data_IF_003005288163
#
_entry.id   IF_003005288163
#
_cell.length_a   1.000
_cell.length_b   1.000
_cell.length_c   1.000
_cell.angle_alpha   90.00
_cell.angle_beta   90.00
_cell.angle_gamma   90.00
#
_symmetry.space_group_name_H-M   'P 1'
#
loop_
_entity.id
_entity.type
_entity.pdbx_description
1 polymer ?
#
# COMPACT_ATOMS: atom_id res chain seq x y z
N UNK A 1 12.42 -10.30 2.70
CA UNK A 1 12.02 -11.75 2.78
C UNK A 1 13.95 -12.16 2.44
N UNK A 2 14.44 -11.83 1.70
CA UNK A 2 15.55 -12.74 1.30
C UNK A 2 16.51 -12.09 2.28
N UNK A 3 16.84 -10.87 3.08
CA UNK A 3 17.10 -10.70 4.58
C UNK A 3 17.39 -11.44 5.54
N UNK A 4 15.92 -11.99 5.74
CA UNK A 4 15.40 -13.21 6.45
C UNK A 4 16.11 -14.47 6.36
N UNK A 5 16.30 -14.82 4.70
CA UNK A 5 16.52 -16.36 4.40
C UNK A 5 18.37 -16.07 4.71
N UNK A 6 18.74 -14.87 4.19
CA UNK A 6 20.43 -14.50 4.48
C UNK A 6 20.76 -14.29 5.93
N UNK A 7 19.91 -14.02 6.76
CA UNK A 7 20.45 -13.91 8.41
C UNK A 7 20.51 -15.43 8.90
N UNK A 8 19.36 -16.29 8.68
CA UNK A 8 19.19 -17.93 8.78
C UNK A 8 20.49 -18.51 8.38
N UNK A 9 20.55 -18.27 6.83
CA UNK A 9 22.55 -19.00 6.62
C UNK A 9 23.34 -18.42 7.04
N UNK A 10 23.40 -17.50 7.79
CA UNK A 10 24.76 -16.78 8.10
C UNK A 10 24.88 -16.92 9.74
N UNK A 11 23.46 -17.60 9.97
CA UNK A 11 23.64 -18.33 11.90
C UNK A 11 24.78 -19.18 11.77
N UNK A 12 25.58 -19.12 12.76
CA UNK A 12 26.78 -20.11 13.04
C UNK A 12 25.87 -21.14 13.88
N UNK A 13 24.68 -21.35 14.10
CA UNK A 13 23.97 -22.35 14.81
C UNK A 13 23.42 -23.70 13.44
N UNK A 14 23.60 -22.73 12.29
CA UNK A 14 22.85 -23.49 11.13
C UNK A 14 24.60 -24.02 10.36
N UNK A 15 25.38 -23.51 10.92
CA UNK A 15 26.62 -24.03 9.84
C UNK A 15 27.08 -25.30 9.44
N UNK A 16 27.14 -25.91 8.41
CA UNK A 16 27.59 -26.87 7.57
C UNK A 16 26.35 -27.85 7.86
N UNK A 17 25.46 -27.77 7.63
CA UNK A 17 23.96 -27.70 8.10
C UNK A 17 22.78 -27.43 6.84
N UNK A 18 22.09 -28.52 5.94
CA UNK A 18 21.31 -28.58 5.08
C UNK A 18 20.24 -27.31 5.96
N UNK A 19 19.28 -26.50 5.22
CA UNK A 19 18.90 -25.86 5.58
C UNK A 19 17.13 -25.79 4.73
N UNK A 20 16.25 -26.42 4.99
CA UNK A 20 15.14 -26.43 4.18
C UNK A 20 14.08 -25.39 5.22
N UNK A 21 13.14 -24.18 4.50
CA UNK A 21 12.44 -23.41 4.86
C UNK A 21 11.39 -23.75 4.75
N UNK A 22 10.63 -22.71 5.42
CA UNK A 22 8.84 -23.30 5.35
C UNK A 22 8.09 -22.19 5.68
N UNK A 23 7.00 -21.51 5.61
CA UNK A 23 6.28 -20.04 4.58
C UNK A 23 4.71 -20.77 4.59
N UNK A 24 3.98 -19.85 5.81
CA UNK A 24 2.31 -20.11 5.55
C UNK A 24 2.13 -18.96 4.87
N UNK A 25 2.16 -18.87 3.53
CA UNK A 25 1.51 -18.00 2.22
C UNK A 25 1.43 -18.45 0.92
N UNK A 26 -0.29 -18.29 0.81
CA UNK A 26 -0.57 -18.33 -0.60
C UNK A 26 -0.06 -17.41 -1.58
N UNK A 27 0.15 -16.01 -1.44
CA UNK A 27 0.79 -15.09 -1.63
C UNK A 27 2.03 -14.46 -1.84
N UNK A 28 2.46 -13.30 -2.51
CA UNK A 28 3.72 -12.75 -2.79
C UNK A 28 4.50 -13.06 -1.60
N UNK A 29 4.07 -13.52 -0.61
CA UNK A 29 5.66 -13.50 0.07
C UNK A 29 5.92 -15.02 0.49
N UNK A 30 5.24 -16.03 0.26
CA UNK A 30 5.23 -17.18 -0.23
C UNK A 30 6.43 -17.59 -1.35
N UNK A 31 5.77 -16.50 -2.69
CA UNK A 31 6.58 -16.40 -3.84
C UNK A 31 8.03 -15.91 -3.16
N UNK A 32 8.19 -14.70 -2.71
CA UNK A 32 9.46 -13.93 -2.47
C UNK A 32 10.41 -15.05 -1.18
N UNK A 33 9.78 -15.76 -0.71
CA UNK A 33 10.41 -17.18 -0.05
C UNK A 33 10.94 -18.09 -0.75
N UNK A 34 10.27 -18.30 -1.71
CA UNK A 34 10.58 -19.50 -2.86
C UNK A 34 11.79 -19.30 -3.59
N UNK A 35 11.86 -18.10 -3.87
CA UNK A 35 12.59 -17.17 -5.07
C UNK A 35 13.94 -17.03 -4.20
N UNK A 36 13.79 -16.88 -3.16
CA UNK A 36 15.08 -16.11 -2.23
C UNK A 36 15.46 -17.64 -2.13
N UNK A 37 15.23 -18.76 -0.98
CA UNK A 37 15.91 -19.90 -1.02
C UNK A 37 16.50 -20.15 -2.04
N UNK A 38 15.38 -20.48 -3.41
CA UNK A 38 16.23 -20.67 -4.35
C UNK A 38 17.31 -20.21 -4.78
N UNK A 39 17.43 -18.73 -4.53
CA UNK A 39 18.74 -18.05 -5.18
C UNK A 39 19.85 -18.47 -4.42
N UNK A 40 19.58 -18.86 -3.00
CA UNK A 40 20.94 -19.49 -2.10
C UNK A 40 21.29 -21.15 -2.31
N UNK A 41 20.54 -22.00 -3.16
CA UNK A 41 20.70 -23.12 -3.55
C UNK A 41 19.98 -23.70 -2.00
N UNK A 42 18.83 -23.02 -1.30
CA UNK A 42 18.20 -23.66 -0.56
C UNK A 42 16.90 -24.51 -0.68
N UNK A 43 16.10 -25.12 -0.22
CA UNK A 43 14.65 -26.03 -0.34
C UNK A 43 13.73 -24.89 0.78
N UNK A 44 12.70 -24.59 -0.25
CA UNK A 44 11.37 -24.40 0.50
C UNK A 44 10.23 -24.67 0.38
N UNK A 45 9.59 -24.89 1.44
CA UNK A 45 7.90 -25.70 1.48
C UNK A 45 6.95 -24.62 1.75
N UNK A 46 5.85 -24.38 0.95
CA UNK A 46 5.16 -23.45 1.11
C UNK A 46 3.96 -24.01 1.37
N UNK A 47 3.27 -23.84 2.40
CA UNK A 47 1.70 -24.61 3.30
C UNK A 47 0.81 -23.21 3.26
N UNK A 48 -0.55 -23.41 2.53
CA UNK A 48 -1.17 -22.62 1.96
C UNK A 48 -2.88 -22.93 2.72
N UNK A 49 -3.71 -22.30 2.37
CA UNK A 49 -5.09 -22.58 2.90
C UNK A 49 -5.89 -23.30 1.11
N UNK A 50 -6.78 -23.73 1.03
CA UNK A 50 -7.33 -24.46 -0.07
C UNK A 50 -8.50 -23.49 -0.82
N UNK A 51 -8.45 -21.94 0.05
CA UNK A 51 -8.82 -20.69 -1.05
C UNK A 51 -7.59 -20.28 -1.79
N UNK A 52 -6.64 -20.69 -2.00
CA UNK A 52 -5.67 -20.03 -2.62
C UNK A 52 -6.10 -20.69 -4.25
N UNK A 53 -6.06 -19.16 -4.85
CA UNK A 53 -6.48 -19.81 -6.22
C UNK A 53 -5.20 -20.73 -7.45
N UNK A 54 -5.71 -21.43 -7.71
CA UNK A 54 -4.69 -22.46 -8.58
C UNK A 54 -3.68 -21.83 -9.24
N UNK A 55 -4.18 -20.57 -9.90
CA UNK A 55 -2.99 -20.14 -10.74
C UNK A 55 -1.93 -19.45 -10.03
N UNK A 56 -1.71 -19.04 -8.62
CA UNK A 56 -0.62 -18.87 -7.41
C UNK A 56 -0.38 -19.79 -6.74
N UNK A 57 -1.18 -21.10 -6.81
CA UNK A 57 -0.19 -22.17 -6.35
C UNK A 57 0.77 -22.62 -7.57
N UNK A 58 0.20 -22.65 -9.19
CA UNK A 58 0.99 -23.27 -10.04
C UNK A 58 2.48 -22.01 -9.76
N UNK A 59 2.47 -20.92 -9.92
CA UNK A 59 3.84 -19.59 -9.43
C UNK A 59 4.64 -20.02 -8.82
N UNK A 60 4.00 -20.67 -7.22
CA UNK A 60 4.98 -20.86 -6.49
C UNK A 60 5.60 -22.38 -7.05
N UNK A 61 5.28 -23.49 -7.66
CA UNK A 61 5.42 -24.62 -8.76
C UNK A 61 6.61 -23.87 -9.91
N UNK A 62 6.20 -23.17 -10.41
CA UNK A 62 6.93 -22.43 -11.59
C UNK A 62 8.40 -21.75 -11.16
N UNK A 63 7.99 -20.70 -9.52
CA UNK A 63 8.77 -20.29 -8.95
C UNK A 63 10.27 -21.18 -8.66
N UNK A 64 9.90 -22.98 -8.44
CA UNK A 64 10.87 -23.80 -7.57
C UNK A 64 10.27 -23.95 -6.43
N UNK A 65 9.44 -24.13 -6.14
CA UNK A 65 8.77 -24.01 -4.64
C UNK A 65 9.37 -26.09 -4.72
N UNK A 66 9.68 -26.49 -3.34
CA UNK A 66 10.54 -28.09 -3.05
C UNK A 66 8.36 -28.72 -2.86
N UNK A 67 7.71 -28.24 -2.33
CA UNK A 67 6.84 -28.57 -2.04
C UNK A 67 5.68 -27.41 -2.03
N UNK A 68 4.56 -27.57 -2.57
CA UNK A 68 3.29 -26.71 -2.59
C UNK A 68 2.00 -27.31 -1.64
N UNK A 69 1.79 -27.41 -0.06
CA UNK A 69 0.88 -27.61 0.24
C UNK A 69 -0.46 -27.36 0.56
N UNK A 70 -1.67 -27.37 0.40
CA UNK A 70 -3.04 -27.24 0.57
C UNK A 70 -3.76 -27.37 1.69
N UNK A 71 -3.99 -26.60 2.49
CA UNK A 71 -4.67 -27.47 4.49
C UNK A 71 -5.05 -26.61 4.27
N UNK A 72 -6.30 -26.71 5.29
CA UNK A 72 -7.51 -25.74 6.14
C UNK A 72 -8.03 -24.96 5.26
N UNK A 73 -8.95 -23.96 5.81
CA UNK A 73 -9.63 -23.14 5.27
C UNK A 73 -9.21 -21.33 5.26
N UNK A 74 -7.90 -21.21 6.37
CA UNK A 74 -7.68 -20.22 6.22
C UNK A 74 -5.89 -20.31 6.90
N UNK A 75 -5.10 -18.92 6.71
CA UNK A 75 -3.95 -19.50 6.65
C UNK A 75 -3.26 -19.61 8.51
N UNK A 76 -4.29 -19.24 9.19
CA UNK A 76 -4.35 -19.87 10.65
C UNK A 76 -3.78 -21.19 10.30
N UNK A 77 -4.91 -22.36 10.13
CA UNK A 77 -4.65 -23.31 10.27
C UNK A 77 -3.60 -24.15 9.03
N UNK A 78 -3.35 -23.11 7.95
CA UNK A 78 -2.44 -23.59 7.15
C UNK A 78 -0.55 -23.68 7.60
N UNK A 79 -0.95 -22.72 9.07
CA UNK A 79 0.33 -22.47 9.54
C UNK A 79 0.39 -23.39 10.71
N UNK A 80 -0.46 -23.93 11.71
CA UNK A 80 -0.57 -24.49 12.89
C UNK A 80 -0.18 -26.15 12.19
N UNK A 81 -0.68 -26.45 10.93
CA UNK A 81 -0.41 -27.47 10.06
C UNK A 81 0.79 -27.65 9.95
N UNK A 82 1.80 -26.65 9.08
CA UNK A 82 3.01 -26.62 8.75
C UNK A 82 3.97 -27.00 10.00
N UNK A 83 3.68 -26.20 11.33
CA UNK A 83 4.50 -26.29 12.24
C UNK A 83 4.18 -27.68 13.12
N UNK A 84 3.02 -28.17 13.00
CA UNK A 84 2.74 -29.17 14.17
C UNK A 84 2.79 -30.73 13.00
N UNK A 85 2.71 -31.01 11.44
CA UNK A 85 2.75 -31.57 11.15
C UNK A 85 4.07 -31.76 9.90
N UNK A 86 4.33 -30.90 8.81
CA UNK A 86 4.98 -30.76 8.23
C UNK A 86 6.02 -30.96 8.66
N UNK A 87 6.99 -29.83 9.69
CA UNK A 87 8.06 -30.05 10.18
C UNK A 87 8.32 -30.70 10.80
N UNK A 88 7.14 -31.49 11.71
CA UNK A 88 7.65 -32.63 12.49
C UNK A 88 7.90 -33.64 11.61
N UNK A 89 7.42 -34.27 10.57
CA UNK A 89 7.50 -35.26 9.44
C UNK A 89 9.10 -35.82 9.97
N UNK A 90 9.43 -36.55 10.38
CA UNK A 90 10.58 -37.13 10.92
C UNK A 90 11.15 -38.36 9.46
N UNK A 91 11.62 -37.10 8.43
CA UNK A 91 12.76 -37.87 7.66
C UNK A 91 13.50 -38.53 8.31
N UNK A 92 13.23 -39.96 7.66
CA UNK A 92 14.07 -41.12 8.25
C UNK A 92 15.38 -40.78 8.34
N UNK A 93 16.18 -40.54 9.60
CA UNK A 93 17.05 -40.17 9.60
C UNK A 93 17.65 -41.96 10.03
N UNK A 94 18.65 -42.19 8.41
CA UNK A 94 19.40 -43.08 8.27
C UNK A 94 20.78 -42.76 8.78
N UNK A 95 21.13 -41.40 8.81
CA UNK A 95 22.53 -41.13 9.20
C UNK A 95 22.61 -40.08 9.94
N UNK A 96 23.58 -40.47 10.87
CA UNK A 96 23.72 -39.53 12.18
C UNK A 96 24.92 -38.30 11.65
N UNK A 97 24.60 -38.08 10.35
CA UNK A 97 25.68 -36.65 9.99
C UNK A 97 24.77 -36.06 9.27
N UNK A 98 23.88 -35.77 8.70
CA UNK A 98 22.68 -34.68 8.07
C UNK A 98 21.76 -34.38 8.70
N UNK A 99 21.66 -33.51 9.84
CA UNK A 99 20.49 -33.19 10.42
C UNK A 99 20.24 -31.73 9.76
N UNK A 100 18.88 -31.87 8.79
CA UNK A 100 18.50 -31.12 8.37
C UNK A 100 17.90 -30.22 9.12
N UNK A 101 17.83 -28.51 9.39
CA UNK A 101 17.32 -27.59 10.20
C UNK A 101 16.46 -27.10 9.10
N UNK A 102 15.27 -27.54 9.82
CA UNK A 102 13.88 -26.75 9.55
C UNK A 102 13.29 -25.28 9.96
N UNK A 103 13.00 -24.33 9.47
CA UNK A 103 13.31 -23.30 9.52
C UNK A 103 11.81 -22.61 9.26
N UNK A 104 10.96 -21.94 10.03
CA UNK A 104 9.85 -21.51 9.47
C UNK A 104 9.82 -19.94 9.48
N UNK A 105 9.72 -19.21 8.32
CA UNK A 105 9.50 -18.27 8.05
C UNK A 105 8.20 -17.41 8.14
N UNK A 106 8.21 -16.37 8.86
CA UNK A 106 7.20 -15.58 9.03
C UNK A 106 7.11 -14.21 8.11
N UNK A 107 5.87 -13.86 7.39
CA UNK A 107 6.01 -13.36 6.21
C UNK A 107 6.05 -12.34 6.12
N UNK A 108 5.92 -11.41 7.47
CA UNK A 108 6.44 -10.14 7.74
C UNK A 108 6.97 -9.37 8.92
N UNK A 109 6.68 -10.20 10.04
CA UNK A 109 6.81 -9.56 11.25
C UNK A 109 8.38 -10.40 11.89
N UNK A 110 9.25 -9.89 11.31
CA UNK A 110 10.52 -10.62 11.56
C UNK A 110 11.05 -9.44 11.62
N UNK A 111 12.48 -8.79 12.59
CA UNK A 111 13.26 -7.49 12.63
C UNK A 111 14.32 -7.92 10.93
N UNK A 112 14.52 -9.52 10.46
CA UNK A 112 15.51 -9.00 9.68
C UNK A 112 14.88 -9.03 8.37
N UNK A 113 13.09 -8.90 8.41
CA UNK A 113 12.32 -8.58 6.94
C UNK A 113 12.57 -6.82 6.77
N UNK A 114 12.44 -6.16 7.95
CA UNK A 114 12.19 -4.79 8.41
C UNK A 114 13.60 -4.22 8.20
N UNK A 115 14.64 -4.62 8.45
CA UNK A 115 15.83 -4.82 7.98
C UNK A 115 16.15 -4.46 6.56
N UNK A 116 16.15 -5.78 5.50
CA UNK A 116 15.78 -5.40 4.73
C UNK A 116 14.80 -4.62 3.86
N UNK A 117 13.61 -4.18 4.51
CA UNK A 117 13.34 -3.09 3.70
C UNK A 117 13.89 -1.67 4.01
N UNK A 118 14.37 -1.74 4.98
CA UNK A 118 15.24 -0.42 4.93
C UNK A 118 16.12 0.12 4.58
N UNK A 119 16.49 -0.95 3.71
CA UNK A 119 17.58 -0.46 2.89
C UNK A 119 16.87 0.50 1.46
N UNK A 120 15.54 0.45 1.52
CA UNK A 120 14.82 1.80 0.47
C UNK A 120 15.14 2.41 0.91
N UNK A 121 15.18 3.11 2.14
CA UNK A 121 15.56 4.84 2.72
C UNK A 121 16.82 5.00 1.98
N UNK A 122 18.21 4.15 2.68
CA UNK A 122 18.94 4.53 1.96
C UNK A 122 19.30 4.41 0.39
N UNK A 123 18.78 3.77 -0.68
CA UNK A 123 18.55 3.73 -1.77
C UNK A 123 17.84 5.00 -2.35
N UNK A 124 16.87 5.48 -1.59
CA UNK A 124 16.32 7.11 -1.75
C UNK A 124 17.60 8.19 -1.39
N UNK A 125 18.21 8.03 -0.32
CA UNK A 125 19.34 9.45 -0.03
C UNK A 125 20.04 8.98 -1.49
N UNK A 126 20.37 8.03 -2.15
CA UNK A 126 21.60 8.00 -2.91
C UNK A 126 20.84 8.46 -4.52
N UNK A 127 19.64 8.04 -4.45
CA UNK A 127 18.62 8.29 -6.08
C UNK A 127 18.49 9.40 -6.43
N UNK A 128 17.84 10.14 -5.34
CA UNK A 128 17.19 11.37 -5.24
C UNK A 128 17.80 12.63 -5.10
N UNK A 129 18.06 14.07 -5.77
CA UNK A 129 19.44 15.33 -5.76
C UNK A 129 18.75 15.32 -4.25
N UNK A 130 19.73 16.16 -3.23
CA UNK A 130 19.91 16.75 -2.42
C UNK A 130 18.58 17.95 -2.11
N UNK A 131 18.24 17.85 -1.00
CA UNK A 131 17.08 19.33 -0.69
C UNK A 131 17.57 20.10 -1.26
N UNK A 132 16.54 21.36 -1.64
CA UNK A 132 16.98 22.56 -2.22
C UNK A 132 17.69 23.54 -0.95
N UNK A 133 17.59 23.34 0.09
CA UNK A 133 18.22 24.08 1.14
C UNK A 133 19.31 23.69 1.87
N UNK A 134 19.78 22.52 1.24
CA UNK A 134 21.45 21.96 1.75
C UNK A 134 22.40 22.64 1.29
N UNK A 135 22.58 23.97 1.31
CA UNK A 135 23.36 25.04 0.62
C UNK A 135 24.94 24.93 1.73
N UNK A 136 24.66 23.91 2.98
CA UNK A 136 26.11 23.91 3.63
C UNK A 136 26.52 22.66 4.42
N UNK A 137 26.19 21.50 3.02
CA UNK A 137 27.32 20.85 3.37
C UNK A 137 27.37 19.58 4.90
N UNK A 138 26.38 20.18 5.42
CA UNK A 138 25.65 19.60 6.45
C UNK A 138 24.75 18.38 6.42
N UNK A 139 25.57 17.15 6.44
CA UNK A 139 24.64 15.70 6.17
C UNK A 139 23.13 15.74 5.60
N UNK A 140 23.66 14.21 5.01
CA UNK A 140 22.39 14.16 3.86
C UNK A 140 21.08 13.84 5.10
N UNK A 141 20.46 14.59 4.65
CA UNK A 141 18.86 14.49 5.00
C UNK A 141 18.61 13.77 3.86
N UNK A 142 17.77 12.80 4.86
CA UNK A 142 16.71 11.85 3.73
C UNK A 142 15.64 13.38 2.63
N UNK A 143 16.08 13.16 1.57
CA UNK A 143 15.30 14.07 0.49
C UNK A 143 13.75 13.84 0.12
N UNK A 144 13.12 13.16 1.34
CA UNK A 144 11.38 13.46 1.07
C UNK A 144 10.94 14.16 2.14
N UNK A 145 9.46 14.83 1.95
CA UNK A 145 8.97 15.08 2.49
C UNK A 145 7.38 14.49 2.87
N UNK A 146 7.46 13.37 2.18
CA UNK A 146 6.15 12.10 2.55
C UNK A 146 6.56 10.94 1.79
N UNK A 147 6.25 9.57 2.38
CA UNK A 147 6.44 8.50 2.30
C UNK A 147 4.54 7.23 2.24
N UNK A 148 4.69 7.26 0.72
CA UNK A 148 2.96 6.47 0.92
C UNK A 148 3.48 4.65 0.71
N UNK A 149 3.22 4.08 1.88
CA UNK A 149 2.98 2.82 1.42
C UNK A 149 1.63 2.10 1.86
N UNK A 150 1.61 1.02 1.42
CA UNK A 150 0.34 -0.29 1.67
C UNK A 150 0.31 -0.87 3.39
N UNK A 151 -0.41 -0.78 3.70
CA UNK A 151 0.36 -1.64 5.18
C UNK A 151 -0.76 -3.29 4.86
N UNK A 152 -0.02 -3.66 5.18
CA UNK A 152 -0.90 -4.94 5.17
C UNK A 152 -0.54 -5.62 6.82
N UNK A 153 0.38 -7.01 7.23
CA UNK A 153 0.56 -6.56 8.26
C UNK A 153 2.09 -6.11 9.07
N UNK A 154 2.24 -4.68 8.05
CA UNK A 154 3.24 -3.40 8.73
C UNK A 154 4.60 -3.66 8.06
N UNK A 155 5.02 -5.04 7.81
CA UNK A 155 6.68 -5.22 7.60
C UNK A 155 7.14 -4.21 7.20
N UNK A 156 6.64 -3.89 5.78
CA UNK A 156 6.99 -2.44 5.09
C UNK A 156 7.27 -1.19 6.31
N UNK A 157 5.93 -0.96 6.46
CA UNK A 157 6.48 0.15 7.33
C UNK A 157 7.38 0.90 7.79
N UNK A 158 7.09 -0.92 8.88
CA UNK A 158 8.42 -1.10 10.43
C UNK A 158 9.93 -1.00 9.28
N UNK A 159 10.02 -1.25 8.27
CA UNK A 159 11.63 -0.62 7.42
C UNK A 159 11.68 -0.02 7.48
N UNK A 160 10.82 0.82 6.42
CA UNK A 160 10.72 2.36 5.95
C UNK A 160 11.05 3.10 7.33
N UNK A 161 10.33 3.34 8.64
CA UNK A 161 10.49 3.63 9.47
C UNK A 161 11.56 3.54 10.62
N UNK A 162 12.62 2.17 10.76
CA UNK A 162 13.66 1.26 10.93
C UNK A 162 14.58 2.21 10.35
N UNK A 163 14.80 2.37 9.05
CA UNK A 163 15.58 3.30 7.75
C UNK A 163 15.53 4.54 8.47
N UNK A 164 14.68 5.48 8.08
CA UNK A 164 14.81 6.68 9.01
C UNK A 164 15.14 6.95 10.10
N UNK A 165 14.87 5.93 11.02
CA UNK A 165 15.98 6.20 12.10
C UNK A 165 17.48 5.90 11.99
N UNK A 166 17.84 4.63 11.66
CA UNK A 166 19.35 4.39 11.01
C UNK A 166 19.75 5.61 10.71
N UNK A 167 19.73 6.23 9.76
CA UNK A 167 20.14 7.38 8.63
C UNK A 167 20.03 8.82 9.58
N UNK A 168 19.16 9.37 10.29
CA UNK A 168 19.55 10.18 11.04
C UNK A 168 20.68 9.53 12.39
N UNK A 169 20.13 8.63 12.76
CA UNK A 169 20.99 8.54 14.12
C UNK A 169 22.62 8.39 13.76
N UNK A 170 22.82 8.23 12.05
CA UNK A 170 24.12 8.48 11.36
C UNK A 170 24.81 9.66 11.07
N UNK A 171 23.69 10.19 10.88
CA UNK A 171 24.00 11.82 10.96
C UNK A 171 24.46 12.83 11.69
N UNK A 172 23.61 12.55 12.69
CA UNK A 172 23.67 13.01 14.60
C UNK A 172 25.12 12.50 15.21
N UNK A 173 25.72 11.71 14.72
CA UNK A 173 27.32 11.21 14.85
C UNK A 173 28.56 12.05 14.66
N UNK A 174 27.96 12.72 13.08
CA UNK A 174 29.45 13.17 12.33
C UNK A 174 28.89 14.68 12.56
N UNK A 175 27.73 15.59 13.24
CA UNK A 175 27.51 16.65 13.47
C UNK A 175 28.05 17.25 14.88
N UNK A 176 29.26 18.32 15.07
CA UNK A 176 29.86 18.81 16.08
C UNK A 176 28.45 19.55 16.53
N UNK A 177 27.98 19.16 18.05
CA UNK A 177 26.78 19.95 18.77
C UNK A 177 26.54 21.02 19.32
N UNK A 178 27.21 22.31 18.47
CA UNK A 178 27.13 23.00 19.25
C UNK A 178 26.11 24.56 18.18
N UNK A 179 25.18 24.36 17.68
CA UNK A 179 24.21 25.32 17.41
C UNK A 179 22.40 24.36 17.20
N UNK A 180 21.79 25.16 18.26
CA UNK A 180 20.50 24.46 19.01
C UNK A 180 19.49 24.90 17.50
N UNK A 181 19.60 24.90 16.13
CA UNK A 181 18.48 26.17 15.83
C UNK A 181 17.93 25.22 14.04
N UNK A 182 18.49 24.09 13.55
CA UNK A 182 18.23 23.02 12.44
C UNK A 182 16.70 22.60 13.34
N UNK A 183 15.27 22.99 13.12
CA UNK A 183 13.82 21.99 12.85
C UNK A 183 14.20 21.27 12.06
N UNK A 184 14.33 20.01 13.28
CA UNK A 184 14.46 18.79 12.46
C UNK A 184 13.02 18.79 11.33
N UNK A 185 13.48 18.39 10.14
CA UNK A 185 12.29 17.99 8.96
C UNK A 185 11.15 16.70 9.62
N UNK A 186 10.39 16.96 9.74
CA UNK A 186 9.25 16.06 9.54
C UNK A 186 8.95 15.53 8.28
N UNK A 187 9.06 13.73 8.43
CA UNK A 187 8.47 13.43 7.03
C UNK A 187 7.51 12.53 7.83
N UNK A 188 6.62 12.52 6.92
CA UNK A 188 4.87 12.57 6.56
C UNK A 188 5.01 10.84 6.27
N UNK A 189 4.49 10.04 6.91
CA UNK A 189 4.10 8.50 6.64
C UNK A 189 2.74 8.25 6.02
N UNK A 190 2.66 8.14 5.03
CA UNK A 190 0.72 7.44 4.80
C UNK A 190 0.73 6.11 4.97
N UNK A 191 0.03 5.36 6.14
CA UNK A 191 0.42 4.00 6.17
C UNK A 191 -1.34 3.62 5.31
N UNK A 192 -1.19 3.20 4.19
CA UNK A 192 -2.47 2.81 3.56
C UNK A 192 -3.24 1.65 3.49
N UNK A 193 -4.46 1.68 3.81
CA UNK A 193 -5.21 0.25 4.05
C UNK A 193 -6.69 0.01 2.81
N UNK A 194 -6.97 -1.00 2.82
CA UNK A 194 -8.56 -0.67 1.85
C UNK A 194 -9.38 -1.88 3.13
N UNK A 195 -10.79 -0.82 2.31
CA UNK A 195 -11.80 -1.38 3.72
C UNK A 195 -11.58 -2.87 3.56
N UNK A 196 -12.23 -3.14 4.88
CA UNK A 196 -12.10 -4.58 4.51
C UNK A 196 -10.57 -5.59 5.18
N UNK A 197 -9.55 -4.63 4.99
CA UNK A 197 -8.62 -5.15 5.86
C UNK A 197 -7.76 -4.34 6.30
N UNK A 198 -8.28 -2.95 7.01
CA UNK A 198 -7.88 -2.06 7.86
C UNK A 198 -7.37 -2.32 8.88
N UNK A 199 -6.64 -3.71 9.49
CA UNK A 199 -5.98 -4.29 10.90
C UNK A 199 -5.83 -3.00 11.79
N UNK A 200 -4.32 -2.47 10.69
CA UNK A 200 -4.01 -0.87 11.73
C UNK A 200 -4.55 -0.02 11.87
N UNK A 201 -5.98 0.46 11.20
CA UNK A 201 -6.78 1.65 11.53
C UNK A 201 -7.45 1.30 12.82
N UNK A 202 -8.19 -0.44 12.70
CA UNK A 202 -8.53 -1.11 13.87
C UNK A 202 -7.89 -0.65 15.37
N UNK A 203 -6.30 -1.76 15.21
CA UNK A 203 -6.01 -1.61 16.05
C UNK A 203 -5.41 -0.01 16.78
N UNK A 204 -5.22 1.09 15.86
CA UNK A 204 -4.85 2.20 16.04
C UNK A 204 -6.28 3.19 16.88
N UNK A 205 -7.28 2.85 16.52
CA UNK A 205 -9.00 3.36 17.32
C UNK A 205 -8.97 2.49 18.66
N UNK A 206 -8.44 1.35 18.48
CA UNK A 206 -8.61 0.40 20.12
C UNK A 206 -7.15 0.88 20.64
N UNK A 207 -6.45 1.56 20.49
CA UNK A 207 -5.15 1.83 21.32
C UNK A 207 -4.20 0.59 21.45
N UNK A 208 -4.51 -0.85 20.75
CA UNK A 208 -4.18 -1.79 21.13
C UNK A 208 -4.62 -2.83 20.17
N UNK A 209 -3.54 -3.93 19.98
CA UNK A 209 -3.50 -5.10 18.92
C UNK A 209 -4.61 -5.91 18.95
N UNK A 210 -5.64 -5.45 18.01
CA UNK A 210 -6.58 -6.63 17.89
C UNK A 210 -6.59 -7.29 16.47
N UNK A 211 -7.50 -8.39 16.18
CA UNK A 211 -7.96 -9.04 14.76
C UNK A 211 -8.97 -8.97 14.32
N UNK A 212 -9.16 -8.46 13.49
CA UNK A 212 -10.55 -8.31 12.60
C UNK A 212 -10.98 -9.63 12.27
N UNK A 213 -12.26 -9.23 12.40
CA UNK A 213 -13.35 -10.62 12.46
C UNK A 213 -13.33 -11.15 11.47
N UNK A 214 -13.22 -10.45 10.22
CA UNK A 214 -13.33 -11.07 8.86
C UNK A 214 -12.45 -10.35 8.35
N UNK A 215 -11.54 -10.66 6.67
CA UNK A 215 -11.58 -10.44 5.59
C UNK A 215 -12.26 -9.90 3.76
N UNK A 216 -12.68 -8.85 4.16
CA UNK A 216 -13.07 -9.01 3.34
C UNK A 216 -13.30 -7.62 1.34
N UNK A 217 -11.85 -7.32 1.59
CA UNK A 217 -11.51 -6.03 0.80
C UNK A 217 -10.94 -7.56 -0.46
N UNK A 218 -10.75 -7.10 -1.75
CA UNK A 218 -10.42 -7.34 -2.90
C UNK A 218 -8.71 -7.59 -2.86
N UNK A 219 -8.09 -6.46 -2.22
CA UNK A 219 -7.09 -6.63 -1.80
C UNK A 219 -5.63 -7.46 -1.20
N UNK A 220 -6.14 -8.59 -1.37
CA UNK A 220 -6.10 -9.96 -0.88
C UNK A 220 -4.58 -10.06 -0.13
N UNK A 221 -3.49 -8.99 -1.33
CA UNK A 221 -2.18 -8.54 -0.63
C UNK A 221 -1.93 -8.32 0.55
N UNK A 222 -2.70 -7.44 1.27
CA UNK A 222 -2.86 -6.38 2.13
C UNK A 222 -3.85 -7.51 3.51
N UNK A 223 -4.56 -8.57 3.32
CA UNK A 223 -5.20 -9.12 3.86
C UNK A 223 -4.14 -10.01 5.12
N UNK A 224 -4.35 -9.01 6.32
CA UNK A 224 -3.75 -9.68 7.23
C UNK A 224 -4.82 -9.27 8.43
N UNK A 225 -5.09 -10.08 9.29
CA UNK A 225 -6.59 -9.73 10.22
C UNK A 225 -5.22 -9.09 10.91
N UNK A 226 -4.24 -8.98 11.66
CA UNK A 226 -3.68 -8.21 12.86
C UNK A 226 -2.04 -8.01 12.12
N UNK A 227 -1.64 -6.58 12.96
CA UNK A 227 -0.42 -6.05 12.26
C UNK A 227 0.34 -6.67 13.26
N UNK A 228 1.88 -6.37 13.08
CA UNK A 228 2.68 -6.46 13.65
C UNK A 228 2.60 -5.38 14.99
N UNK A 229 2.88 -6.05 16.42
CA UNK A 229 3.54 -5.30 17.48
C UNK A 229 4.30 -3.86 17.29
N UNK A 230 5.19 -4.02 16.29
CA UNK A 230 6.18 -2.81 16.15
C UNK A 230 5.47 -1.77 15.25
N UNK A 231 4.14 -2.47 14.46
CA UNK A 231 3.48 -1.12 13.79
C UNK A 231 2.57 -0.51 13.75
N UNK A 232 1.98 -1.08 14.94
CA UNK A 232 1.15 -0.46 15.94
C UNK A 232 1.98 0.29 17.03
N UNK A 233 2.69 0.54 17.60
CA UNK A 233 3.88 0.90 18.37
C UNK A 233 4.09 2.15 17.28
N UNK A 234 4.81 2.06 16.34
CA UNK A 234 5.14 3.10 15.45
C UNK A 234 3.95 4.21 14.72
N UNK A 235 2.90 3.65 14.56
CA UNK A 235 1.60 4.82 14.13
C UNK A 235 1.20 5.16 15.84
N UNK A 236 1.03 4.55 16.71
CA UNK A 236 0.88 5.09 18.16
C UNK A 236 1.92 6.57 18.74
N UNK A 237 2.99 5.94 18.61
CA UNK A 237 4.65 6.76 18.84
C UNK A 237 5.49 6.43 18.05
N UNK A 238 5.16 7.43 16.92
CA UNK A 238 6.46 7.54 16.13
C UNK A 238 7.68 8.44 16.94
N UNK A 239 8.44 8.20 15.83
CA UNK A 239 10.11 8.88 16.55
C UNK A 239 9.34 10.50 15.93
N UNK A 240 10.40 11.12 16.70
CA UNK A 240 9.64 12.68 16.85
C UNK A 240 10.36 13.19 15.33
N UNK A 241 10.57 12.84 14.56
CA UNK A 241 10.89 13.76 13.29
C UNK A 241 9.98 12.89 12.13
N UNK A 242 9.17 11.87 12.98
CA UNK A 242 7.98 10.97 11.86
C UNK A 242 6.53 11.26 12.52
N UNK A 243 5.68 11.09 11.20
CA UNK A 243 4.62 11.56 11.90
C UNK A 243 3.71 10.46 10.76
N UNK A 244 3.07 9.58 11.13
CA UNK A 244 2.48 8.37 10.66
C UNK A 244 0.31 9.10 10.72
N UNK A 245 0.13 8.62 9.49
CA UNK A 245 -1.21 8.75 9.18
C UNK A 245 -1.91 7.60 8.69
N UNK A 246 -2.82 6.98 9.31
CA UNK A 246 -3.61 5.68 8.97
C UNK A 246 -4.66 6.39 8.18
N UNK A 247 -4.82 5.76 6.67
CA UNK A 247 -5.56 6.01 5.50
C UNK A 247 -5.79 4.89 4.98
N UNK A 248 -7.51 4.95 5.22
CA UNK A 248 -8.24 3.79 4.73
C UNK A 248 -8.89 4.07 3.20
N UNK A 249 -8.84 3.52 2.81
CA UNK A 249 -9.94 3.84 1.24
C UNK A 249 -10.12 2.57 0.70
N UNK A 250 -11.37 2.49 -0.05
CA UNK A 250 -12.29 1.63 -0.71
C UNK A 250 -11.41 0.56 -2.23
N UNK A 251 -12.06 -0.70 -2.42
CA UNK A 251 -11.36 -1.75 -3.45
C UNK A 251 -12.05 -0.56 -4.72
N UNK A 252 -12.41 0.19 -4.73
CA UNK A 252 -12.77 0.98 -6.07
C UNK A 252 -11.59 2.16 -6.27
N UNK A 253 -11.59 2.66 -4.74
CA UNK A 253 -10.51 3.64 -5.13
C UNK A 253 -9.23 2.91 -5.38
N UNK A 254 -8.93 1.89 -4.83
CA UNK A 254 -7.96 1.02 -5.25
C UNK A 254 -7.33 0.81 -6.84
N UNK A 255 -8.77 0.19 -7.22
CA UNK A 255 -8.84 -0.32 -8.49
C UNK A 255 -8.55 0.79 -9.68
N UNK A 256 -9.38 2.12 -9.38
CA UNK A 256 -8.65 3.60 -9.72
C UNK A 256 -7.07 3.90 -9.96
N UNK A 257 -6.68 3.67 -8.38
CA UNK A 257 -5.24 3.69 -8.81
C UNK A 257 -4.25 2.84 -9.58
N UNK A 258 -4.48 1.64 -9.92
CA UNK A 258 -4.32 0.87 -10.52
C UNK A 258 -4.44 0.90 -11.96
N UNK A 259 -5.55 1.48 -12.27
CA UNK A 259 -6.26 1.72 -13.67
C UNK A 259 -5.24 3.50 -14.47
N UNK A 260 -4.98 4.32 -12.92
CA UNK A 260 -3.97 5.39 -13.12
C UNK A 260 -2.73 4.86 -13.53
N UNK A 261 -1.96 4.10 -13.24
CA UNK A 261 -0.45 3.61 -13.33
C UNK A 261 -0.39 2.70 -14.93
N UNK A 262 -1.91 2.05 -15.40
CA UNK A 262 -1.77 1.34 -16.23
C UNK A 262 -1.79 2.47 -17.72
N UNK A 263 -2.90 3.54 -17.53
CA UNK A 263 -3.01 4.59 -18.56
C UNK A 263 -1.79 4.99 -18.63
N UNK A 264 -0.79 5.69 -17.20
CA UNK A 264 0.33 7.05 -17.23
C UNK A 264 1.07 5.96 -17.55
N UNK A 265 1.35 5.08 -16.71
CA UNK A 265 2.73 4.68 -16.90
C UNK A 265 3.18 3.31 -17.31
N UNK A 266 1.76 2.64 -17.76
CA UNK A 266 1.97 1.41 -18.50
C UNK A 266 2.66 0.78 -17.86
N UNK A 267 2.08 0.68 -16.05
CA UNK A 267 2.87 -0.47 -15.47
C UNK A 267 1.06 -1.23 -14.56
N UNK A 268 1.43 -2.42 -14.42
CA UNK A 268 0.03 -2.90 -14.01
C UNK A 268 0.76 -3.86 -12.19
N UNK A 269 -0.59 -3.42 -11.57
CA UNK A 269 0.28 -3.87 -10.44
C UNK A 269 -1.06 -4.12 -9.49
N UNK A 270 -1.07 -4.65 -8.35
CA UNK A 270 -2.24 -5.20 -7.23
C UNK A 270 -2.65 -4.08 -6.87
N UNK A 271 -4.48 -4.25 -6.55
CA UNK A 271 -5.12 -3.37 -5.64
C UNK A 271 -4.30 -2.39 -4.52
N UNK A 272 -3.23 -3.54 -3.63
CA UNK A 272 -2.70 -2.90 -2.52
C UNK A 272 -1.61 -2.04 -3.47
N UNK A 273 -1.42 -1.85 -4.20
CA UNK A 273 -0.10 -1.05 -4.87
C UNK A 273 -0.97 0.70 -5.12
N UNK A 274 -2.10 0.13 -5.76
CA UNK A 274 -3.26 1.31 -6.35
C UNK A 274 -3.90 2.22 -5.54
N UNK A 275 -3.91 1.14 -3.92
CA UNK A 275 -4.25 2.14 -3.24
C UNK A 275 -3.60 3.45 -2.64
N UNK A 276 -2.57 3.17 -2.52
CA UNK A 276 -1.21 4.30 -2.53
C UNK A 276 -1.83 5.36 -3.36
N UNK A 277 -1.56 5.01 -4.83
CA UNK A 277 -1.50 5.41 -5.86
C UNK A 277 -2.96 6.39 -5.88
N UNK A 278 -3.99 6.20 -5.00
CA UNK A 278 -5.40 6.94 -5.53
C UNK A 278 -5.02 7.79 -3.86
N UNK A 279 -4.12 7.53 -2.78
CA UNK A 279 -4.16 8.46 -1.61
C UNK A 279 -3.62 9.23 -1.94
N UNK A 280 -2.70 9.11 -2.74
CA UNK A 280 -1.52 10.44 -3.45
C UNK A 280 -2.20 11.62 -4.51
N UNK A 281 -2.78 10.54 -5.03
CA UNK A 281 -3.40 11.85 -6.88
C UNK A 281 -4.59 11.75 -6.79
N UNK A 282 -5.49 10.90 -5.93
CA UNK A 282 -6.89 10.68 -6.07
C UNK A 282 -7.37 12.20 -5.51
N UNK A 283 -8.26 12.80 -5.82
CA UNK A 283 -9.01 13.70 -5.63
C UNK A 283 -10.46 13.78 -4.63
N UNK A 284 -10.72 14.14 -3.85
CA UNK A 284 -11.64 14.62 -2.77
C UNK A 284 -13.01 14.79 -3.56
N UNK A 285 -13.78 13.64 -3.70
CA UNK A 285 -15.35 14.02 -4.07
C UNK A 285 -15.82 14.71 -2.76
N UNK A 286 -16.08 16.60 -3.26
CA UNK A 286 -16.94 16.80 -2.41
C UNK A 286 -18.45 16.27 -2.90
N UNK A 287 -19.25 16.14 -1.53
CA UNK A 287 -20.86 15.85 -2.02
C UNK A 287 -21.34 17.31 -1.97
N UNK A 288 -21.28 17.73 -3.17
CA UNK A 288 -22.45 18.78 -3.88
C UNK A 288 -23.86 18.21 -2.86
N UNK A 289 -24.44 18.51 -2.04
CA UNK A 289 -25.14 18.57 -1.53
C UNK A 289 -26.30 19.11 -2.40
N UNK A 290 -27.21 18.16 -3.50
CA UNK A 290 -27.99 18.79 -4.04
C UNK A 290 -29.20 19.58 -3.33
N UNK A 291 -28.91 20.73 -3.67
CA UNK A 291 -29.72 21.81 -3.24
C UNK A 291 -31.33 21.51 -3.57
N UNK A 292 -32.38 20.46 -2.63
CA UNK A 292 -33.65 20.58 -3.45
C UNK A 292 -34.53 22.11 -3.89
N UNK A 293 -34.57 21.90 -5.30
CA UNK A 293 -35.21 23.15 -5.56
C UNK A 293 -36.64 22.73 -4.99
N UNK A 294 -37.17 24.12 -4.09
CA UNK A 294 -38.52 24.20 -3.56
C UNK A 294 -38.90 24.27 -4.32
N UNK A 295 -40.00 23.67 -4.96
CA UNK A 295 -41.04 23.65 -5.81
C UNK A 295 -41.62 24.99 -5.20
N UNK A 296 -41.88 25.89 -5.49
CA UNK A 296 -43.31 26.97 -4.89
C UNK A 296 -44.21 26.10 -5.56
N UNK A 297 -45.21 25.76 -5.27
CA UNK A 297 -46.34 25.78 -5.20
C UNK A 297 -47.27 27.05 -5.72
N UNK A 298 -47.15 27.20 -6.47
CA UNK A 298 -48.68 28.79 -7.15
C UNK A 298 -49.73 28.10 -7.28
N UNK A 299 -51.02 28.28 -6.90
CA UNK A 299 -51.97 27.94 -6.87
C UNK A 299 -53.24 29.73 -7.64
N UNK A 300 -53.16 29.56 -8.68
CA UNK A 300 -53.74 30.85 -9.15
C UNK A 300 -54.58 30.22 -10.14
N UNK A 301 -56.22 30.12 -9.93
CA UNK A 301 -57.28 29.97 -10.94
C UNK A 301 -56.82 31.36 -12.22
N UNK A 302 -57.41 31.30 -13.03
CA UNK A 302 -58.01 32.31 -14.11
C UNK A 302 -58.18 31.79 -15.62
N UNK A 303 -60.14 32.04 -15.84
CA UNK A 303 -60.54 32.10 -17.05
C UNK A 303 -60.32 32.83 -18.19
N UNK A 304 -60.07 32.54 -19.13
CA UNK A 304 -60.75 33.64 -20.19
C UNK A 304 -60.10 33.69 -21.38
N UNK A 305 -60.86 32.75 -22.29
CA UNK A 305 -61.62 33.37 -24.04
C UNK A 305 -60.44 34.14 -24.76
N UNK A 306 -60.09 33.24 -26.14
CA UNK A 306 -60.11 33.73 -27.68
C UNK A 306 -59.14 34.84 -27.88
N UNK A 307 -58.47 35.48 -28.80
CA UNK A 307 -58.85 35.37 -29.83
C UNK A 307 -57.58 35.70 -30.88
N UNK A 308 -58.15 35.38 -32.25
CA UNK A 308 -57.32 35.26 -33.41
C UNK A 308 -56.24 36.55 -33.84
N UNK A 309 -55.35 36.17 -35.03
CA UNK A 309 -54.64 37.21 -35.69
C UNK A 309 -53.47 37.20 -35.93
N UNK A 310 -53.04 36.66 -37.14
CA UNK A 310 -52.67 36.82 -38.58
C UNK A 310 -51.64 38.04 -38.53
N UNK A 311 -50.27 37.74 -38.71
CA UNK A 311 -49.32 38.49 -39.99
C UNK A 311 -48.21 39.15 -39.35
N UNK A 312 -47.14 38.21 -40.09
CA UNK A 312 -46.36 38.99 -41.29
C UNK A 312 -44.87 39.73 -40.42
N UNK A 313 -43.81 39.21 -40.78
CA UNK A 313 -42.52 39.90 -40.86
C UNK A 313 -41.96 40.86 -41.11
N UNK A 314 -40.55 40.67 -40.33
CA UNK A 314 -39.70 41.33 -41.10
C UNK A 314 -38.03 40.75 -40.10
N UNK A 315 -37.10 40.89 -41.37
CA UNK A 315 -36.00 40.58 -40.98
C UNK A 315 -35.39 41.93 -40.15
N UNK A 316 -33.93 42.07 -39.30
CA UNK A 316 -33.33 42.49 -38.84
C UNK A 316 -32.17 42.45 -37.55
N UNK A 317 -30.92 42.57 -38.04
CA UNK A 317 -29.79 42.60 -37.82
C UNK A 317 -29.47 41.84 -36.37
N UNK A 318 -28.24 40.76 -36.81
CA UNK A 318 -27.40 40.57 -36.15
C UNK A 318 -26.56 41.65 -35.64
N UNK A 319 -26.12 41.28 -34.40
CA UNK A 319 -25.44 42.82 -33.21
C UNK A 319 -24.29 41.11 -32.26
N UNK A 320 -23.73 41.22 -33.20
CA UNK A 320 -22.04 40.90 -32.39
C UNK A 320 -21.84 41.00 -31.10
N UNK A 321 -22.31 41.06 -30.40
CA UNK A 321 -21.85 40.95 -28.96
C UNK A 321 -20.33 40.08 -28.41
N UNK A 322 -19.09 40.41 -28.09
CA UNK A 322 -18.30 39.36 -27.49
C UNK A 322 -18.52 39.04 -26.25
N UNK A 323 -19.06 37.74 -26.55
CA UNK A 323 -19.70 36.86 -25.41
C UNK A 323 -18.24 36.92 -24.07
N UNK A 324 -18.56 37.47 -23.34
CA UNK A 324 -17.71 37.67 -22.15
C UNK A 324 -16.70 35.43 -22.40
N UNK A 325 -16.01 36.10 -22.28
CA UNK A 325 -15.22 34.67 -21.99
C UNK A 325 -14.76 34.23 -20.58
N UNK A 326 -15.68 33.51 -19.83
CA UNK A 326 -15.77 32.86 -18.92
C UNK A 326 -14.63 32.19 -18.50
N UNK A 327 -12.88 32.95 -18.47
CA UNK A 327 -12.16 31.98 -17.76
C UNK A 327 -11.92 31.25 -16.65
N UNK A 328 -13.04 30.55 -16.47
CA UNK A 328 -12.95 29.42 -15.50
C UNK A 328 -11.86 28.96 -15.05
N UNK A 329 -10.89 29.97 -14.28
CA UNK A 329 -9.85 29.60 -13.47
C UNK A 329 -10.51 27.74 -12.66
N UNK A 330 -10.10 26.93 -12.93
CA UNK A 330 -10.66 25.50 -12.48
C UNK A 330 -10.09 25.66 -11.41
N UNK A 331 -10.57 25.88 -10.20
CA UNK A 331 -10.31 26.02 -8.95
C UNK A 331 -9.58 24.44 -8.97
N UNK A 332 -8.07 24.12 -8.42
CA UNK A 332 -7.47 23.02 -8.42
C UNK A 332 -8.18 22.05 -7.45
N UNK A 333 -8.53 20.38 -8.26
CA UNK A 333 -9.67 20.24 -7.70
C UNK A 333 -8.53 19.58 -6.28
N UNK A 334 -8.96 20.01 -4.68
CA UNK A 334 -8.16 19.63 -3.61
C UNK A 334 -7.69 17.83 -3.90
N UNK A 335 -6.47 17.39 -3.70
CA UNK A 335 -6.10 16.45 -3.64
C UNK A 335 -6.40 15.43 -2.47
N UNK A 336 -6.52 14.13 -1.95
CA UNK A 336 -6.32 13.43 -0.98
C UNK A 336 -5.26 13.66 0.10
N UNK A 337 -3.88 13.95 -0.98
CA UNK A 337 -2.93 14.18 0.16
C UNK A 337 -3.05 15.47 0.61
N UNK A 338 -3.40 16.49 -0.13
CA UNK A 338 -3.34 17.64 0.70
C UNK A 338 -4.28 18.21 1.56
N UNK A 339 -5.46 17.34 1.88
CA UNK A 339 -6.09 17.21 3.04
C UNK A 339 -5.45 16.76 3.91
N UNK A 340 -4.88 15.88 3.61
CA UNK A 340 -4.29 14.82 5.32
C UNK A 340 -3.02 15.32 5.65
N UNK A 341 -2.67 15.91 4.62
CA UNK A 341 -1.00 17.13 4.96
C UNK A 341 -0.90 18.59 3.79
N UNK A 342 -1.76 19.46 4.71
CA UNK A 342 -2.08 21.05 4.39
C UNK A 342 -0.65 21.46 3.99
N UNK A 343 0.45 20.89 4.93
CA UNK A 343 2.02 21.21 4.73
C UNK A 343 2.42 20.88 3.70
N UNK A 344 2.03 20.22 2.56
CA UNK A 344 3.06 19.74 1.81
C UNK A 344 2.75 21.41 0.49
N UNK A 345 3.90 21.64 0.10
CA UNK A 345 3.54 23.01 -0.73
C UNK A 345 4.09 22.13 -2.18
N UNK A 346 4.24 23.01 -3.50
CA UNK A 346 4.05 22.34 -4.65
C UNK A 346 5.86 21.64 -5.11
N UNK A 347 6.75 22.42 -4.63
CA UNK A 347 7.82 21.42 -4.16
C UNK A 347 8.27 20.35 -3.26
N UNK A 348 7.13 19.85 -2.45
CA UNK A 348 7.64 19.16 -1.35
C UNK A 348 7.75 17.84 -2.26
N UNK A 349 8.70 16.70 -2.14
CA UNK A 349 8.46 15.39 -2.00
C UNK A 349 8.10 14.36 -1.89
N UNK A 350 7.21 13.79 -2.80
CA UNK A 350 6.62 12.38 -2.44
C UNK A 350 7.01 11.63 -2.97
N UNK A 351 7.21 10.68 -2.61
CA UNK A 351 7.75 9.05 -2.76
C UNK A 351 6.49 8.05 -2.47
N UNK A 352 5.84 7.59 -3.38
CA UNK A 352 4.94 6.23 -3.29
C UNK A 352 5.09 4.74 -3.43
N UNK A 353 5.07 3.95 -2.30
CA UNK A 353 6.57 2.92 -3.34
C UNK A 353 5.20 1.58 -3.52
N UNK A 354 5.86 1.20 -4.70
CA UNK A 354 5.08 0.64 -5.39
C UNK A 354 5.64 -0.98 -5.52
N UNK A 355 5.35 -1.63 -5.09
CA UNK A 355 5.86 -3.16 -4.79
C UNK A 355 5.29 -4.13 -6.14
N UNK A 356 4.33 -3.55 -6.53
CA UNK A 356 3.85 -4.70 -8.33
C UNK A 356 2.82 -5.63 -7.39
N UNK A 357 3.52 -6.90 -7.06
CA UNK A 357 3.00 -7.94 -7.01
C UNK A 357 2.69 -8.74 -8.26
N UNK A 358 2.20 -10.10 -8.03
CA UNK A 358 2.05 -11.08 -9.20
C UNK A 358 0.94 -11.25 -9.02
N UNK A 359 -0.29 -11.19 -8.19
CA UNK A 359 -1.97 -11.31 -8.39
C UNK A 359 -2.48 -10.75 -9.28
N UNK A 360 -2.07 -10.03 -10.27
CA UNK A 360 -3.03 -9.53 -10.72
C UNK A 360 -3.11 -9.54 -12.18
N UNK A 361 -3.90 -9.74 -13.08
CA UNK A 361 -3.76 -9.90 -14.62
C UNK A 361 -4.53 -8.65 -15.59
N UNK A 362 -4.30 -8.78 -16.65
CA UNK A 362 -5.20 -8.01 -17.63
C UNK A 362 -6.74 -7.67 -17.71
N UNK A 363 -7.22 -9.12 -17.77
CA UNK A 363 -8.63 -9.36 -17.47
C UNK A 363 -9.59 -8.47 -16.29
N UNK A 364 -8.06 -8.74 -15.12
CA UNK A 364 -8.73 -8.24 -13.53
C UNK A 364 -8.97 -6.40 -13.95
N UNK A 365 -7.25 -6.06 -14.36
CA UNK A 365 -7.72 -4.77 -14.71
C UNK A 365 -8.92 -3.84 -15.74
N UNK A 366 -9.11 -4.52 -16.98
CA UNK A 366 -9.87 -4.54 -17.55
C UNK A 366 -11.59 -4.87 -16.78
N UNK A 367 -11.92 -5.94 -15.96
CA UNK A 367 -12.63 -5.91 -15.21
C UNK A 367 -13.51 -5.04 -14.10
N UNK A 368 -12.25 -4.09 -13.36
CA UNK A 368 -12.20 -3.05 -12.38
C UNK A 368 -12.46 -2.01 -13.85
N UNK A 369 -12.17 -1.94 -14.53
CA UNK A 369 -12.33 -0.55 -15.39
C UNK A 369 -14.04 -0.38 -16.04
N UNK A 370 -14.14 -1.38 -16.31
CA UNK A 370 -15.85 -1.77 -16.33
C UNK A 370 -16.46 -1.48 -15.25
N UNK A 371 -16.38 -1.88 -14.19
CA UNK A 371 -16.77 -1.90 -13.16
C UNK A 371 -16.99 -0.55 -12.75
N UNK A 372 -15.75 0.24 -12.49
CA UNK A 372 -16.06 1.40 -12.22
C UNK A 372 -16.34 3.03 -13.35
N UNK A 373 -16.84 2.44 -14.46
CA UNK A 373 -17.42 3.34 -15.38
C UNK A 373 -19.31 2.98 -15.49
N UNK A 374 -19.31 1.27 -14.82
CA UNK A 374 -20.66 1.42 -14.35
C UNK A 374 -21.39 1.83 -12.63
N UNK A 375 -20.09 2.76 -12.22
CA UNK A 375 -20.62 3.68 -11.28
C UNK A 375 -19.94 2.86 -9.85
N UNK A 376 -18.61 1.95 -10.13
CA UNK A 376 -18.17 1.24 -8.44
C UNK A 376 -18.08 1.82 -7.79
N UNK A 377 -17.93 2.20 -6.99
CA UNK A 377 -17.30 3.20 -5.67
C UNK A 377 -18.01 4.97 -5.80
N UNK A 378 -18.95 4.65 -6.75
CA UNK A 378 -20.17 6.22 -6.60
C UNK A 378 -20.89 5.43 -5.44
N UNK A 379 -20.60 6.00 -4.29
CA UNK A 379 -21.99 6.25 -3.07
C UNK A 379 -22.47 7.64 -2.33
#
# INVERSE_FOLDING_TARGET
>A
MGNLILSHISNPSYANRRIHFYISSGGNAGLAAVCAARSYSHMCTVVMPFSTPPPMVQKLRDAGATEVIQFGDTIADAEEYMREVVMEDKIKEDSQEDVMAKIALHPFDHEAIWEGNSTIIDELVHQLPPACDERDGRGEAVPVDAIICSVGGGGLLNGLVMGLERHRSATSRDSDATTPSDKVKNIHMLAVETDGTASLALAISQKCLVSLPKLTSLATSLGCVRVSAQTLDYALSPPPFVTVHSVVLSDADAAKGVLRLVDDERILVELACGVCIEAAVGHVHELHGKKRKRCARDEGYGDGQDNDGRRSGSEASVSDSPGDSDLGIAIPRLTRLRKLIPDLQPESRVVIIVCGGSNVTIEMASEWRSKIEHGWGIA
#
